data_IF_338167250591
#
_entry.id   IF_338167250591
#
_cell.length_a   1.000
_cell.length_b   1.000
_cell.length_c   1.000
_cell.angle_alpha   90.00
_cell.angle_beta   90.00
_cell.angle_gamma   90.00
#
_symmetry.space_group_name_H-M   'P 1'
#
loop_
_entity.id
_entity.type
_entity.pdbx_description
1 polymer ?
#
# COMPACT_ATOMS: atom_id res chain seq x y z
N UNK A 1 6.61 -2.96 0.13
CA UNK A 1 4.70 -2.50 0.01
C UNK A 1 4.05 -3.78 -0.83
N UNK A 2 2.70 -3.83 0.53
CA UNK A 2 1.69 -5.08 0.31
C UNK A 2 1.39 -5.40 -1.16
N UNK A 3 1.38 -6.43 -1.67
CA UNK A 3 0.58 -7.31 -2.92
C UNK A 3 -0.01 -8.45 -2.14
N UNK A 4 -1.29 -8.51 -2.02
CA UNK A 4 -1.67 -9.48 -1.90
C UNK A 4 -2.15 -11.10 -2.91
N UNK A 5 -1.50 -11.82 -2.62
CA UNK A 5 -1.71 -13.07 -3.55
C UNK A 5 -2.92 -14.26 -3.28
N UNK A 6 -3.49 -13.93 -3.66
CA UNK A 6 -4.72 -14.97 -3.65
C UNK A 6 -4.22 -16.92 -4.53
N UNK A 7 -3.76 -17.10 -3.76
CA UNK A 7 -3.77 -18.51 -4.36
C UNK A 7 -4.44 -19.94 -4.05
N UNK A 8 -4.67 -20.66 -5.20
CA UNK A 8 -6.02 -21.66 -5.18
C UNK A 8 -4.80 -22.77 -3.99
N UNK A 9 -5.91 -23.24 -3.16
CA UNK A 9 -5.06 -24.25 -2.11
C UNK A 9 -3.77 -25.11 -2.19
N UNK A 10 -2.64 -25.12 -1.23
CA UNK A 10 -1.15 -25.66 -1.82
C UNK A 10 -1.36 -27.12 -1.85
N UNK A 11 -2.26 -27.92 -2.12
CA UNK A 11 -2.73 -29.28 -2.11
C UNK A 11 -2.52 -29.95 -2.92
N UNK A 12 -2.72 -28.87 -4.28
CA UNK A 12 -2.96 -29.46 -5.85
C UNK A 12 -1.53 -29.65 -6.67
N UNK A 13 -0.19 -29.65 -5.86
CA UNK A 13 1.10 -29.70 -6.65
C UNK A 13 1.44 -28.26 -7.24
N UNK A 14 0.26 -27.00 -7.06
CA UNK A 14 0.51 -26.11 -7.26
C UNK A 14 1.50 -24.76 -7.02
N UNK A 15 2.57 -24.81 -6.13
CA UNK A 15 3.47 -24.13 -4.98
C UNK A 15 4.33 -23.30 -6.26
N UNK A 16 5.17 -24.50 -7.21
CA UNK A 16 5.89 -24.04 -8.10
C UNK A 16 5.23 -22.57 -8.85
N UNK A 17 3.93 -22.57 -9.58
CA UNK A 17 3.82 -21.82 -10.37
C UNK A 17 3.40 -20.43 -9.73
N UNK A 18 2.64 -20.12 -8.80
CA UNK A 18 2.62 -19.05 -8.21
C UNK A 18 4.20 -18.17 -6.98
N UNK A 19 4.97 -19.14 -6.90
CA UNK A 19 6.63 -18.62 -6.87
C UNK A 19 6.95 -18.28 -7.69
N UNK A 20 6.86 -19.05 -9.21
CA UNK A 20 7.83 -17.87 -10.26
C UNK A 20 7.26 -16.68 -10.26
N UNK A 21 5.92 -16.38 -10.65
CA UNK A 21 5.70 -15.06 -10.72
C UNK A 21 6.06 -13.86 -9.35
N UNK A 22 6.12 -14.47 -8.31
CA UNK A 22 6.51 -13.58 -7.06
C UNK A 22 8.22 -13.64 -7.09
N UNK A 23 9.20 -14.28 -7.57
CA UNK A 23 10.45 -14.21 -7.28
C UNK A 23 10.47 -13.78 -8.67
N UNK A 24 9.72 -13.59 -9.79
CA UNK A 24 10.44 -12.71 -11.01
C UNK A 24 9.84 -10.83 -10.99
N UNK A 25 8.80 -10.83 -10.31
CA UNK A 25 8.06 -9.45 -9.80
C UNK A 25 8.72 -9.40 -8.62
N UNK A 26 9.45 -9.86 -7.70
CA UNK A 26 9.94 -9.20 -7.03
C UNK A 26 11.82 -8.24 -7.41
N UNK A 27 12.12 -9.72 -8.05
CA UNK A 27 13.75 -9.05 -8.72
C UNK A 27 13.60 -7.72 -9.85
N UNK A 28 12.49 -8.09 -10.78
CA UNK A 28 12.32 -7.45 -11.59
C UNK A 28 11.56 -6.10 -11.37
N UNK A 29 10.77 -5.54 -10.23
CA UNK A 29 10.27 -4.82 -9.94
C UNK A 29 11.15 -3.64 -9.37
N UNK A 30 11.58 -4.33 -8.74
CA UNK A 30 12.61 -3.63 -7.61
C UNK A 30 14.07 -3.16 -8.39
N UNK A 31 14.59 -3.33 -9.11
CA UNK A 31 15.66 -3.43 -10.28
C UNK A 31 15.33 -2.15 -11.35
N UNK A 32 13.96 -1.61 -11.90
CA UNK A 32 13.81 -1.14 -12.57
C UNK A 32 13.08 0.05 -12.28
N UNK A 33 13.63 1.30 -11.98
CA UNK A 33 12.96 3.01 -12.17
C UNK A 33 11.20 3.22 -12.71
N UNK A 34 10.61 3.48 -12.36
CA UNK A 34 9.29 4.13 -13.16
C UNK A 34 8.98 5.15 -12.80
N UNK A 35 8.57 6.01 -13.82
CA UNK A 35 8.19 7.25 -14.07
C UNK A 35 6.62 7.37 -13.44
N UNK A 36 6.33 8.01 -12.68
CA UNK A 36 5.01 8.03 -11.97
C UNK A 36 4.52 9.58 -11.80
N UNK A 37 3.35 10.07 -11.83
CA UNK A 37 3.21 10.87 -12.14
C UNK A 37 1.32 11.01 -11.91
N UNK A 38 1.28 12.08 -10.88
CA UNK A 38 -0.75 12.44 -10.24
C UNK A 38 -1.05 13.08 -11.61
N UNK A 39 -0.66 14.10 -12.22
CA UNK A 39 -0.72 15.16 -13.20
C UNK A 39 -0.18 15.22 -14.31
N UNK A 40 -0.05 14.36 -15.05
CA UNK A 40 1.21 14.20 -16.36
C UNK A 40 1.60 15.40 -16.58
N UNK A 41 0.76 16.79 -17.15
CA UNK A 41 1.28 18.23 -16.87
C UNK A 41 1.84 18.90 -16.30
N UNK A 42 2.18 18.43 -14.83
CA UNK A 42 2.76 19.32 -13.92
C UNK A 42 4.53 18.36 -13.12
N UNK A 43 4.78 17.22 -12.69
CA UNK A 43 5.43 16.94 -12.13
C UNK A 43 5.55 15.10 -12.30
N UNK A 44 6.85 14.81 -12.69
CA UNK A 44 6.63 13.28 -12.79
C UNK A 44 7.75 13.01 -12.12
N UNK A 45 7.60 12.07 -11.03
CA UNK A 45 8.80 11.72 -10.20
C UNK A 45 9.15 10.27 -10.97
N UNK A 46 10.92 10.15 -10.28
CA UNK A 46 11.26 8.36 -10.57
C UNK A 46 11.04 7.81 -9.73
N UNK A 47 10.25 6.92 -9.91
CA UNK A 47 10.07 6.11 -8.15
C UNK A 47 10.75 4.70 -8.50
N UNK A 48 10.78 3.91 -7.55
CA UNK A 48 11.14 2.44 -7.23
C UNK A 48 9.78 1.84 -6.22
N UNK A 49 9.40 0.87 -7.14
CA UNK A 49 8.54 -0.29 -6.31
C UNK A 49 9.04 -1.41 -5.75
N UNK A 50 8.85 -1.64 -4.35
CA UNK A 50 9.27 -2.53 -4.03
C UNK A 50 8.23 -3.37 -3.07
N UNK A 51 7.44 -4.86 -4.06
CA UNK A 51 6.65 -5.44 -3.54
C UNK A 51 6.99 -6.02 -2.39
N UNK A 52 6.07 -6.52 -1.61
CA UNK A 52 6.57 -7.44 -1.02
C UNK A 52 4.80 -8.67 -0.95
N UNK A 53 5.11 -9.72 -1.55
CA UNK A 53 4.28 -10.81 -1.38
C UNK A 53 3.65 -11.60 -0.43
N UNK A 54 2.36 -11.37 0.09
CA UNK A 54 1.18 -11.96 1.37
C UNK A 54 0.26 -12.83 0.11
N UNK A 55 0.23 -14.07 1.15
CA UNK A 55 -0.87 -15.37 0.96
C UNK A 55 -2.28 -14.23 1.54
N UNK A 56 -2.70 -14.15 0.57
CA UNK A 56 -5.07 -13.92 0.81
C UNK A 56 -5.68 -15.05 1.27
N UNK A 57 -5.62 -15.06 2.18
CA UNK A 57 -7.18 -15.86 2.75
C UNK A 57 -8.45 -15.34 3.02
N UNK A 58 -9.45 -15.29 1.85
CA UNK A 58 -10.37 -15.15 1.64
C UNK A 58 -11.28 -15.56 2.98
N UNK A 59 -11.54 -16.66 3.62
CA UNK A 59 -12.12 -17.39 4.18
C UNK A 59 -11.71 -16.57 5.76
N UNK A 60 -10.65 -16.42 6.00
CA UNK A 60 -9.99 -15.67 7.18
C UNK A 60 -10.17 -14.18 7.65
N UNK A 61 -10.53 -13.57 6.42
CA UNK A 61 -10.34 -12.55 6.19
C UNK A 61 -11.64 -11.27 5.94
N UNK A 62 -12.79 -12.56 6.32
CA UNK A 62 -14.05 -11.87 6.86
C UNK A 62 -14.04 -12.10 8.13
N UNK A 63 -13.58 -12.07 9.12
CA UNK A 63 -13.67 -11.89 10.52
C UNK A 63 -13.29 -10.85 10.82
N UNK A 64 -13.80 -9.43 10.88
CA UNK A 64 -13.54 -8.61 11.53
C UNK A 64 -13.31 -8.42 12.84
N UNK A 65 -12.22 -8.92 13.68
CA UNK A 65 -11.62 -8.75 14.91
C UNK A 65 -12.08 -7.65 15.53
N UNK A 66 -12.37 -7.54 16.53
CA UNK A 66 -12.79 -5.76 17.45
C UNK A 66 -12.08 -5.31 18.08
N UNK A 67 -10.58 -5.89 17.24
CA UNK A 67 -9.20 -4.75 18.02
C UNK A 67 -9.07 -3.78 17.19
N UNK A 68 -8.29 -2.46 17.43
CA UNK A 68 -7.86 -1.86 16.78
C UNK A 68 -7.29 -2.01 15.18
N UNK A 69 -7.47 -1.55 14.35
CA UNK A 69 -7.12 -1.89 12.62
C UNK A 69 -5.55 -2.21 13.34
N UNK A 70 -4.68 -2.62 12.74
CA UNK A 70 -2.98 -2.70 13.11
C UNK A 70 -2.93 -1.38 11.94
N UNK A 71 -2.06 -0.73 12.34
CA UNK A 71 -1.87 1.17 11.52
C UNK A 71 -1.19 0.24 10.08
N UNK A 72 -1.16 -0.66 9.42
CA UNK A 72 -0.64 -1.60 8.65
C UNK A 72 -1.75 -1.22 7.25
N UNK A 73 -1.24 -0.34 6.49
CA UNK A 73 -1.97 0.42 5.22
C UNK A 73 -2.07 -0.98 4.55
N UNK A 74 -4.03 -1.36 4.21
CA UNK A 74 -4.14 -2.64 3.21
C UNK A 74 -3.44 -3.10 2.18
N UNK A 75 -3.28 -4.15 1.52
CA UNK A 75 -2.56 -4.47 0.52
C UNK A 75 -2.47 -3.46 -0.78
N UNK A 76 -1.76 -2.93 -1.53
CA UNK A 76 -2.00 -1.96 -2.26
C UNK A 76 -2.03 -2.50 -3.61
N UNK A 77 -2.15 -3.82 -3.38
CA UNK A 77 -2.64 -4.56 -4.79
C UNK A 77 -3.24 -5.99 -4.46
N UNK A 78 -3.73 -6.72 -5.51
CA UNK A 78 -4.83 -7.86 -5.31
C UNK A 78 -4.33 -8.56 -6.44
N UNK A 79 -3.89 -10.51 -6.21
CA UNK A 79 -3.50 -10.67 -7.76
C UNK A 79 -3.90 -11.89 -7.27
N UNK A 80 -5.11 -12.64 -8.03
CA UNK A 80 -4.67 -13.81 -8.45
C UNK A 80 -4.24 -14.54 -9.24
N UNK A 81 -3.40 -15.90 -9.42
CA UNK A 81 -2.69 -16.91 -9.79
C UNK A 81 -3.24 -18.42 -10.15
N UNK A 82 -3.52 -18.67 -10.92
CA UNK A 82 -3.64 -19.86 -11.25
C UNK A 82 -3.00 -20.47 -12.94
N UNK A 83 -3.28 -21.95 -13.03
CA UNK A 83 -2.65 -22.64 -13.88
C UNK A 83 -3.65 -22.55 -15.18
N UNK A 84 -3.36 -22.51 -16.36
CA UNK A 84 -4.16 -22.67 -17.47
C UNK A 84 -4.32 -24.00 -18.11
N UNK A 85 -5.42 -24.41 -17.01
CA UNK A 85 -5.37 -25.53 -17.38
C UNK A 85 -7.09 -25.72 -17.30
N UNK A 86 -7.78 -26.48 -18.26
CA UNK A 86 -9.31 -26.70 -18.56
C UNK A 86 -9.83 -27.76 -17.39
N UNK A 87 -9.35 -28.41 -17.00
CA UNK A 87 -9.51 -29.75 -16.00
C UNK A 87 -9.64 -28.78 -14.54
N UNK A 88 -8.27 -28.21 -13.66
CA UNK A 88 -8.30 -27.84 -12.73
C UNK A 88 -9.36 -26.83 -12.72
N UNK A 89 -9.71 -25.55 -14.06
CA UNK A 89 -10.48 -24.59 -13.59
C UNK A 89 -12.13 -25.08 -13.52
N UNK A 90 -12.16 -26.46 -14.53
CA UNK A 90 -13.75 -26.40 -14.11
C UNK A 90 -14.07 -27.63 -12.81
N UNK A 91 -12.91 -28.33 -12.23
CA UNK A 91 -13.12 -28.82 -11.19
C UNK A 91 -12.87 -27.76 -9.68
N UNK A 92 -12.29 -26.62 -10.22
CA UNK A 92 -11.89 -26.18 -8.46
C UNK A 92 -11.71 -24.44 -9.05
N UNK A 93 -11.24 -24.40 -10.18
CA UNK A 93 -10.43 -22.58 -10.09
C UNK A 93 -11.70 -21.69 -10.39
N UNK A 94 -12.83 -22.03 -10.90
CA UNK A 94 -13.99 -21.45 -11.29
C UNK A 94 -14.46 -21.09 -9.76
N UNK A 95 -14.58 -22.09 -8.89
CA UNK A 95 -15.27 -21.87 -7.35
C UNK A 95 -14.41 -21.07 -6.77
N UNK A 96 -13.06 -21.07 -6.77
CA UNK A 96 -11.78 -19.75 -5.78
C UNK A 96 -11.90 -18.66 -6.37
N UNK A 97 -11.97 -18.48 -8.05
CA UNK A 97 -12.19 -17.04 -8.43
C UNK A 97 -13.17 -16.55 -8.26
N UNK A 98 -14.11 -17.16 -8.24
CA UNK A 98 -15.96 -16.38 -7.92
C UNK A 98 -15.59 -16.08 -6.36
N UNK A 99 -15.38 -16.81 -5.35
CA UNK A 99 -15.28 -16.35 -3.92
C UNK A 99 -14.30 -15.06 -3.69
N UNK A 100 -12.82 -15.61 -4.65
CA UNK A 100 -11.90 -13.95 -4.94
C UNK A 100 -12.79 -12.64 -5.23
N UNK A 101 -13.54 -12.80 -6.32
CA UNK A 101 -14.20 -11.44 -7.08
C UNK A 101 -15.08 -11.33 -5.86
N UNK A 102 -16.02 -11.86 -5.33
CA UNK A 102 -16.73 -11.31 -3.97
C UNK A 102 -15.86 -10.97 -3.15
N UNK A 103 -14.84 -11.86 -2.44
CA UNK A 103 -13.82 -10.93 -1.72
C UNK A 103 -13.95 -9.21 -1.55
N UNK A 104 -13.49 -9.42 -3.59
CA UNK A 104 -12.69 -7.59 -4.01
C UNK A 104 -14.04 -6.92 -3.89
N UNK A 105 -15.43 -7.71 -4.24
CA UNK A 105 -16.47 -6.61 -4.50
C UNK A 105 -16.97 -6.30 -2.63
N UNK A 106 -17.19 -7.03 -1.50
CA UNK A 106 -17.32 -6.95 -0.25
C UNK A 106 -16.30 -6.00 0.33
N UNK A 107 -14.82 -5.71 -0.37
CA UNK A 107 -14.12 -4.83 -0.36
C UNK A 107 -13.82 -3.78 -0.68
N UNK A 108 -14.80 -3.58 -1.76
CA UNK A 108 -14.61 -2.42 -2.71
C UNK A 108 -13.63 -2.20 -3.42
N UNK A 109 -12.42 -3.53 -3.86
CA UNK A 109 -11.14 -3.20 -4.09
C UNK A 109 -11.40 -3.78 -5.61
N UNK A 110 -10.97 -2.21 -6.45
CA UNK A 110 -11.20 -2.34 -7.97
C UNK A 110 -9.69 -2.38 -8.12
N UNK A 111 -8.90 -2.56 -7.83
CA UNK A 111 -7.30 -2.79 -8.19
C UNK A 111 -7.01 -4.29 -8.15
N UNK A 112 -7.17 -5.32 -8.92
CA UNK A 112 -7.04 -6.28 -9.14
C UNK A 112 -6.05 -6.94 -10.10
N UNK A 113 -5.45 -7.83 -10.68
CA UNK A 113 -4.79 -8.66 -11.87
C UNK A 113 -5.07 -10.37 -11.21
N UNK A 114 -5.50 -11.13 -12.53
CA UNK A 114 -5.46 -12.32 -12.78
C UNK A 114 -4.36 -12.91 -13.72
N UNK A 115 -3.85 -13.43 -13.47
CA UNK A 115 -2.64 -13.82 -13.92
C UNK A 115 -2.51 -15.65 -14.10
N UNK A 116 -3.02 -16.13 -15.22
CA UNK A 116 -2.79 -17.05 -16.08
C UNK A 116 -0.99 -17.59 -15.92
N UNK A 117 -0.93 -18.94 -16.17
CA UNK A 117 0.07 -19.59 -15.93
C UNK A 117 0.41 -20.66 -17.23
N UNK A 118 0.94 -20.53 -18.26
CA UNK A 118 0.76 -21.76 -19.41
C UNK A 118 1.88 -22.69 -19.35
N UNK A 119 1.36 -24.20 -19.08
CA UNK A 119 2.54 -24.66 -19.46
C UNK A 119 2.94 -25.14 -20.83
N UNK A 120 4.08 -24.51 -21.56
CA UNK A 120 4.56 -24.94 -23.04
C UNK A 120 4.55 -26.48 -23.58
N UNK A 121 4.46 -27.44 -22.70
CA UNK A 121 4.49 -28.79 -23.28
C UNK A 121 2.98 -28.99 -22.89
N UNK A 122 2.12 -28.99 -22.47
CA UNK A 122 0.51 -29.01 -22.34
C UNK A 122 0.18 -27.95 -23.47
N UNK A 123 -0.43 -28.02 -25.05
CA UNK A 123 -0.96 -27.55 -25.53
C UNK A 123 -2.69 -27.14 -25.47
N UNK A 124 -2.90 -26.68 -24.73
CA UNK A 124 -4.23 -26.30 -24.33
C UNK A 124 -4.90 -25.27 -26.01
N UNK A 125 -6.22 -25.89 -26.68
CA UNK A 125 -6.78 -25.24 -27.56
C UNK A 125 -7.41 -23.88 -26.84
N UNK A 126 -6.89 -22.67 -28.04
CA UNK A 126 -7.26 -21.12 -27.23
C UNK A 126 -8.90 -21.53 -26.73
N UNK A 127 -9.61 -22.04 -27.35
CA UNK A 127 -10.96 -22.08 -27.12
C UNK A 127 -11.48 -22.76 -25.77
N UNK A 128 -10.50 -23.59 -25.25
CA UNK A 128 -10.79 -24.54 -23.68
C UNK A 128 -10.01 -23.66 -22.99
N UNK A 129 -8.56 -22.89 -23.50
CA UNK A 129 -8.09 -22.23 -22.56
C UNK A 129 -8.64 -21.61 -21.29
N UNK A 130 -8.23 -21.47 -19.67
CA UNK A 130 -9.12 -20.77 -18.43
C UNK A 130 -9.08 -19.55 -19.17
N UNK A 131 -8.12 -18.59 -19.66
CA UNK A 131 -8.45 -17.30 -20.66
C UNK A 131 -9.39 -17.00 -20.78
N UNK A 132 -9.70 -17.92 -22.04
CA UNK A 132 -11.57 -18.29 -22.72
C UNK A 132 -12.57 -18.29 -21.90
N UNK A 133 -12.15 -19.25 -21.02
CA UNK A 133 -13.42 -19.46 -20.15
C UNK A 133 -13.68 -17.70 -19.03
N UNK A 134 -12.11 -17.20 -18.77
CA UNK A 134 -12.62 -15.85 -17.58
C UNK A 134 -13.57 -15.37 -18.31
N UNK A 135 -13.31 -14.84 -19.70
CA UNK A 135 -13.75 -13.83 -20.41
C UNK A 135 -14.93 -14.26 -20.45
N UNK A 136 -15.62 -15.43 -20.50
CA UNK A 136 -17.08 -16.08 -21.03
C UNK A 136 -17.66 -16.23 -19.67
N UNK A 137 -17.31 -16.57 -18.68
CA UNK A 137 -17.96 -16.67 -17.45
C UNK A 137 -17.88 -15.52 -16.61
N UNK A 138 -17.02 -14.45 -16.33
CA UNK A 138 -16.94 -13.66 -15.45
C UNK A 138 -17.43 -11.79 -16.51
N UNK A 139 -17.23 -12.59 -18.07
CA UNK A 139 -17.27 -11.16 -18.39
C UNK A 139 -15.49 -10.00 -18.14
N UNK A 140 -14.87 -10.76 -17.94
CA UNK A 140 -13.60 -9.88 -17.75
C UNK A 140 -13.01 -9.69 -19.33
N UNK A 141 -13.02 -8.34 -18.88
CA UNK A 141 -12.30 -7.64 -20.70
C UNK A 141 -10.93 -7.74 -20.21
N UNK A 142 -9.80 -8.27 -21.61
CA UNK A 142 -9.15 -8.66 -21.90
C UNK A 142 -7.79 -7.70 -21.72
N UNK A 143 -8.16 -6.51 -21.39
CA UNK A 143 -6.94 -5.59 -21.68
C UNK A 143 -6.09 -4.91 -20.45
N UNK A 144 -6.97 -4.94 -18.87
CA UNK A 144 -6.06 -4.39 -18.00
C UNK A 144 -5.49 -5.57 -17.41
N UNK A 145 -7.15 -6.01 -16.70
CA UNK A 145 -6.87 -6.82 -15.72
C UNK A 145 -6.47 -8.62 -15.60
N UNK A 146 -5.62 -8.92 -16.78
CA UNK A 146 -5.30 -10.26 -17.22
C UNK A 146 -4.81 -10.67 -17.82
N UNK A 147 -3.52 -11.43 -17.79
CA UNK A 147 -2.36 -11.66 -18.02
C UNK A 147 -1.92 -13.21 -18.50
N UNK A 148 -1.53 -13.68 -19.14
CA UNK A 148 -0.83 -15.13 -19.26
C UNK A 148 0.34 -15.00 -19.56
N UNK A 149 0.87 -15.68 -18.75
CA UNK A 149 2.39 -16.22 -19.11
C UNK A 149 3.08 -17.29 -18.96
N UNK A 150 3.90 -17.93 -19.82
CA UNK A 150 4.17 -19.22 -19.74
C UNK A 150 5.31 -19.61 -18.18
N UNK A 151 5.44 -21.01 -18.13
CA UNK A 151 6.23 -21.40 -17.34
C UNK A 151 7.55 -21.37 -17.51
N UNK A 152 8.39 -21.00 -19.01
CA UNK A 152 9.57 -20.76 -19.07
C UNK A 152 9.89 -18.87 -19.44
N UNK A 153 10.85 -18.47 -18.37
CA UNK A 153 11.40 -17.19 -18.38
C UNK A 153 11.90 -16.88 -19.83
N UNK A 154 12.91 -17.43 -20.31
CA UNK A 154 13.35 -17.69 -21.44
C UNK A 154 13.29 -16.65 -22.87
N UNK A 155 12.22 -17.84 -23.22
CA UNK A 155 11.27 -18.16 -24.53
C UNK A 155 10.39 -16.77 -24.94
N UNK A 156 9.66 -16.32 -23.75
CA UNK A 156 8.62 -15.19 -23.50
C UNK A 156 8.82 -14.04 -22.75
N UNK A 157 9.98 -13.38 -22.68
CA UNK A 157 10.52 -11.81 -22.64
C UNK A 157 9.53 -11.04 -22.68
N UNK A 158 8.59 -10.93 -23.62
CA UNK A 158 7.67 -10.19 -24.19
C UNK A 158 6.07 -10.53 -23.42
N UNK A 159 5.98 -11.57 -22.45
CA UNK A 159 4.79 -11.95 -21.66
C UNK A 159 5.09 -11.27 -20.44
N UNK A 160 6.07 -11.42 -20.25
CA UNK A 160 6.61 -11.42 -18.44
C UNK A 160 7.42 -9.95 -18.61
N UNK A 161 7.47 -9.42 -19.26
CA UNK A 161 7.34 -7.76 -19.45
C UNK A 161 5.95 -7.29 -19.84
N UNK A 162 5.12 -7.77 -20.21
CA UNK A 162 3.70 -7.54 -19.96
C UNK A 162 3.07 -7.36 -18.43
N UNK A 163 3.44 -8.54 -18.06
CA UNK A 163 2.93 -8.91 -16.64
C UNK A 163 3.48 -7.76 -15.68
N UNK A 164 4.83 -7.24 -15.94
CA UNK A 164 5.52 -6.63 -14.68
C UNK A 164 4.60 -5.13 -15.41
N UNK A 165 4.75 -5.22 -16.40
CA UNK A 165 3.90 -3.47 -16.93
C UNK A 165 2.63 -3.29 -16.37
N UNK A 166 1.56 -4.57 -16.37
CA UNK A 166 0.56 -4.00 -15.51
C UNK A 166 0.45 -4.24 -13.70
N UNK A 167 1.73 -5.27 -13.56
CA UNK A 167 1.81 -5.22 -12.03
C UNK A 167 2.32 -3.65 -11.42
N UNK A 168 3.35 -3.04 -12.00
CA UNK A 168 3.55 -1.91 -11.94
C UNK A 168 2.44 -0.43 -11.99
N UNK A 169 1.67 -0.86 -13.06
CA UNK A 169 0.61 0.11 -13.05
C UNK A 169 -0.63 0.31 -12.57
N UNK A 170 -0.57 -1.93 -11.71
CA UNK A 170 -1.70 -1.99 -10.53
C UNK A 170 -1.29 -1.43 -9.15
N UNK A 171 -0.11 -1.46 -8.60
CA UNK A 171 0.11 -0.60 -7.80
C UNK A 171 0.52 0.51 -7.76
N UNK A 172 0.84 1.13 -9.16
CA UNK A 172 0.97 3.29 -8.61
C UNK A 172 -0.44 3.40 -8.85
N UNK A 173 -1.65 2.89 -9.68
CA UNK A 173 -2.92 3.16 -9.17
C UNK A 173 -3.59 2.90 -8.22
N UNK A 174 -3.40 1.62 -6.97
CA UNK A 174 -3.94 2.10 -6.21
C UNK A 174 -2.99 2.81 -4.84
N UNK A 175 -1.54 2.70 -5.16
CA UNK A 175 -0.95 4.16 -4.49
C UNK A 175 -1.92 5.51 -4.45
N UNK A 176 -1.88 5.77 -5.59
CA UNK A 176 -2.89 7.13 -6.19
C UNK A 176 -3.37 7.41 -5.74
N UNK A 177 -4.75 6.03 -5.81
CA UNK A 177 -5.96 6.49 -5.23
C UNK A 177 -6.22 6.27 -3.37
N UNK A 178 -5.21 5.75 -3.11
CA UNK A 178 -5.23 5.91 -1.34
C UNK A 178 -4.47 7.52 -1.04
N UNK A 179 -3.70 8.12 -1.83
CA UNK A 179 -2.99 8.80 -1.62
C UNK A 179 -3.75 10.40 -1.45
N UNK A 180 -4.64 9.84 -3.25
CA UNK A 180 -5.94 11.15 -3.00
C UNK A 180 -7.06 11.09 -1.92
N UNK A 181 -7.05 9.82 -1.49
CA UNK A 181 -8.33 9.71 -0.58
C UNK A 181 -7.52 10.56 0.69
N UNK A 182 -6.74 9.73 1.47
CA UNK A 182 -5.92 10.58 2.38
C UNK A 182 -6.14 12.05 2.92
N UNK A 183 -5.46 12.39 1.30
CA UNK A 183 -5.21 14.35 0.78
C UNK A 183 -6.24 14.60 1.58
N UNK A 184 -7.70 14.61 0.19
CA UNK A 184 -9.01 14.91 0.99
C UNK A 184 -9.22 14.93 2.38
N UNK A 185 -9.17 13.78 2.59
CA UNK A 185 -9.72 13.62 4.09
C UNK A 185 -8.79 14.51 5.05
N UNK A 186 -7.78 15.11 4.84
CA UNK A 186 -6.62 15.70 5.37
C UNK A 186 -6.81 17.62 4.90
N UNK A 187 -7.36 17.35 3.92
CA UNK A 187 -7.80 18.82 3.38
C UNK A 187 -9.20 18.90 4.05
N UNK A 188 -10.33 17.99 4.07
CA UNK A 188 -11.18 18.54 5.20
C UNK A 188 -11.02 18.52 6.43
N UNK A 189 -10.28 18.11 7.19
CA UNK A 189 -9.91 18.17 8.47
C UNK A 189 -9.40 19.66 8.94
N UNK A 190 -8.70 20.52 7.92
CA UNK A 190 -8.13 21.35 7.79
C UNK A 190 -9.32 22.60 7.58
N UNK A 191 -10.20 22.30 6.79
CA UNK A 191 -11.28 22.69 6.66
C UNK A 191 -12.45 23.74 7.74
N UNK A 192 -12.14 22.34 8.63
CA UNK A 192 -12.87 22.36 9.97
C UNK A 192 -12.05 22.36 11.67
N UNK A 193 -10.87 23.31 10.80
CA UNK A 193 -9.80 23.41 12.01
C UNK A 193 -10.63 24.36 13.19
N UNK A 194 -11.32 25.03 12.54
CA UNK A 194 -11.67 26.10 13.76
C UNK A 194 -13.04 25.41 14.73
N UNK A 195 -13.57 24.40 14.37
CA UNK A 195 -14.36 23.87 14.76
C UNK A 195 -14.53 23.06 16.03
N UNK A 196 -14.87 23.15 17.03
CA UNK A 196 -14.95 22.29 18.30
C UNK A 196 -14.50 21.16 18.81
N UNK A 197 -14.94 20.24 17.59
CA UNK A 197 -14.97 19.31 17.45
C UNK A 197 -13.75 18.34 16.63
N UNK A 198 -12.89 19.47 15.84
CA UNK A 198 -11.75 18.98 15.59
C UNK A 198 -10.49 18.16 16.61
N UNK A 199 -10.27 17.21 16.04
CA UNK A 199 -9.05 16.45 16.86
C UNK A 199 -7.88 16.27 15.50
N UNK A 200 -6.67 17.28 16.10
CA UNK A 200 -5.56 16.59 15.82
C UNK A 200 -4.93 15.89 15.37
N UNK A 201 -5.41 14.42 16.22
CA UNK A 201 -4.76 13.20 16.02
C UNK A 201 -5.55 12.79 14.80
N UNK A 202 -6.48 13.32 14.50
CA UNK A 202 -6.75 12.83 13.10
C UNK A 202 -6.12 13.37 12.03
N UNK A 203 -5.86 14.18 12.00
CA UNK A 203 -4.91 14.98 10.69
C UNK A 203 -4.01 14.62 11.17
N UNK A 204 -3.24 14.27 12.23
CA UNK A 204 -1.96 13.97 12.41
C UNK A 204 -1.78 12.22 11.54
N UNK A 205 -2.85 11.25 12.30
CA UNK A 205 -2.73 10.06 11.41
C UNK A 205 -3.15 10.16 9.93
N UNK A 206 -3.64 11.25 9.39
CA UNK A 206 -4.14 11.14 7.39
C UNK A 206 -2.02 11.51 7.42
N UNK A 207 -1.79 12.51 7.68
CA UNK A 207 -0.27 12.71 7.16
C UNK A 207 0.72 11.61 7.83
N UNK A 208 0.76 11.07 8.63
CA UNK A 208 1.35 9.61 9.07
C UNK A 208 0.75 8.82 7.99
N UNK A 209 -0.32 8.57 6.87
CA UNK A 209 -0.71 7.15 6.27
C UNK A 209 0.04 7.99 4.71
N UNK A 210 -0.28 9.91 4.33
CA UNK A 210 -0.12 10.02 3.68
C UNK A 210 1.80 9.94 3.52
N UNK A 211 2.60 10.30 4.42
CA UNK A 211 4.03 9.76 4.67
C UNK A 211 4.54 8.38 4.21
N UNK A 212 3.95 7.66 4.89
CA UNK A 212 3.98 6.31 4.24
C UNK A 212 3.81 5.97 3.27
N UNK A 213 2.91 5.93 2.40
CA UNK A 213 2.86 6.08 1.21
C UNK A 213 3.66 6.67 0.11
N UNK A 214 4.40 8.29 0.48
CA UNK A 214 5.26 8.43 -0.14
C UNK A 214 6.66 7.41 -0.30
N UNK A 215 6.69 6.90 1.29
CA UNK A 215 7.92 6.16 1.55
C UNK A 215 7.70 4.84 0.55
N UNK A 216 6.60 4.42 0.62
CA UNK A 216 6.56 3.15 0.44
C UNK A 216 7.06 3.22 -1.89
N UNK A 217 7.03 4.49 -2.22
CA UNK A 217 6.95 5.29 -3.38
C UNK A 217 8.87 5.75 -3.65
N UNK A 218 9.45 5.40 -2.04
CA UNK A 218 10.91 6.05 -2.24
C UNK A 218 10.78 7.51 -2.58
N UNK A 219 9.48 8.19 -2.06
CA UNK A 219 9.95 9.41 -1.89
C UNK A 219 10.22 10.14 -0.96
N UNK A 220 11.27 10.25 -0.23
CA UNK A 220 11.27 10.41 1.12
C UNK A 220 11.36 11.63 1.47
N UNK A 221 11.35 12.96 0.43
CA UNK A 221 11.39 14.38 1.04
C UNK A 221 9.99 14.74 0.51
N UNK A 222 9.14 14.02 -0.08
CA UNK A 222 7.61 14.25 -0.02
C UNK A 222 6.90 13.76 1.35
N UNK A 223 7.33 12.37 2.11
CA UNK A 223 6.93 12.24 2.92
C UNK A 223 7.10 13.18 4.28
N UNK A 224 8.65 13.74 4.15
CA UNK A 224 9.09 14.64 5.25
C UNK A 224 8.10 15.31 5.57
N UNK A 225 7.78 16.58 4.07
CA UNK A 225 7.31 17.53 3.80
C UNK A 225 5.85 17.64 4.76
N UNK A 226 5.37 16.13 4.75
CA UNK A 226 4.10 15.97 5.46
C UNK A 226 3.84 15.41 7.16
N UNK A 227 5.24 15.43 7.31
CA UNK A 227 5.45 15.47 8.74
C UNK A 227 5.54 16.85 9.40
N UNK A 228 6.82 17.38 8.17
CA UNK A 228 6.89 19.35 8.67
C UNK A 228 5.70 19.83 9.15
N UNK A 229 4.59 19.69 7.95
CA UNK A 229 3.53 20.07 8.03
C UNK A 229 2.72 19.78 9.06
N UNK A 230 2.97 18.75 10.04
CA UNK A 230 2.29 18.24 11.11
C UNK A 230 2.62 18.75 11.96
N UNK A 231 4.00 18.97 12.33
CA UNK A 231 4.44 19.96 13.30
C UNK A 231 4.31 21.09 12.95
N UNK A 232 4.30 21.98 11.58
CA UNK A 232 3.64 23.02 11.80
C UNK A 232 2.55 23.74 12.61
N UNK A 233 1.46 22.13 11.99
CA UNK A 233 -0.12 22.86 13.09
C UNK A 233 0.03 22.15 14.54
N UNK A 234 1.17 21.49 14.61
CA UNK A 234 0.73 21.28 16.13
C UNK A 234 1.63 22.27 17.13
N UNK A 235 2.22 22.98 16.69
CA UNK A 235 3.50 24.00 17.00
C UNK A 235 2.31 25.21 17.47
N UNK A 236 1.59 25.35 16.02
CA UNK A 236 0.78 27.05 15.78
C UNK A 236 -0.06 26.56 17.22
N UNK A 237 -1.08 25.05 17.32
CA UNK A 237 -2.06 24.88 17.67
C UNK A 237 -1.48 25.24 19.35
N UNK A 238 -0.69 24.92 19.71
CA UNK A 238 0.19 24.77 21.03
C UNK A 238 0.26 26.34 21.47
N UNK A 239 0.53 27.32 20.74
CA UNK A 239 1.12 28.86 20.95
C UNK A 239 -0.44 29.46 21.19
N UNK A 240 -1.77 29.03 20.13
CA UNK A 240 -2.63 29.46 20.45
C UNK A 240 -3.43 29.05 21.99
N UNK A 241 -2.70 27.93 22.45
CA UNK A 241 -3.28 27.49 23.49
C UNK A 241 -2.83 28.16 24.81
N UNK A 242 -1.54 28.62 25.20
CA UNK A 242 -0.85 29.44 25.50
C UNK A 242 -1.64 31.16 25.64
N UNK A 243 -1.57 31.37 24.54
CA UNK A 243 -2.39 33.07 24.24
C UNK A 243 -3.71 33.12 25.26
N UNK A 244 -4.36 32.07 25.67
CA UNK A 244 -5.62 31.73 26.44
C UNK A 244 -7.01 31.92 25.72
N UNK A 245 -6.15 30.96 24.37
CA UNK A 245 -7.83 30.53 23.39
C UNK A 245 -8.10 29.47 24.13
N UNK A 246 -9.63 29.69 23.85
CA UNK A 246 -10.41 28.67 24.80
C UNK A 246 -10.64 27.14 24.04
N UNK A 247 -9.49 27.03 23.10
CA UNK A 247 -9.47 25.56 22.28
C UNK A 247 -9.04 24.60 24.02
N UNK A 248 -10.11 23.57 24.13
CA UNK A 248 -10.09 22.82 25.09
C UNK A 248 -9.09 21.67 24.54
N UNK A 249 -8.33 21.66 23.35
CA UNK A 249 -7.68 20.85 22.78
C UNK A 249 -6.50 20.37 23.11
N UNK A 250 -5.76 21.17 24.40
CA UNK A 250 -4.36 21.08 24.47
C UNK A 250 -4.59 19.96 25.37
N UNK A 251 -5.10 20.04 26.13
CA UNK A 251 -5.16 18.76 27.42
C UNK A 251 -5.38 17.15 26.77
N UNK A 252 -5.69 16.76 25.90
CA UNK A 252 -5.73 15.57 25.25
C UNK A 252 -4.84 15.03 24.22
N UNK A 253 -4.32 15.94 23.87
CA UNK A 253 -2.83 15.91 23.44
C UNK A 253 -1.90 14.74 24.06
N UNK A 254 -1.36 15.09 24.93
CA UNK A 254 -0.27 14.58 25.64
C UNK A 254 -0.52 13.12 26.34
N UNK A 255 -1.95 13.23 26.48
CA UNK A 255 -2.32 11.33 26.92
C UNK A 255 -2.34 10.68 25.35
N UNK A 256 -2.71 11.01 24.42
CA UNK A 256 -2.91 10.19 23.36
C UNK A 256 -1.63 10.33 22.31
N UNK A 257 -0.59 10.82 22.62
CA UNK A 257 0.82 10.90 21.61
C UNK A 257 1.32 9.89 22.37
N UNK A 258 1.61 9.13 23.65
CA UNK A 258 2.11 8.29 24.35
C UNK A 258 2.60 6.67 23.46
N UNK A 259 1.73 6.15 22.71
CA UNK A 259 1.61 5.50 22.29
C UNK A 259 2.17 5.37 20.50
N UNK A 260 1.96 6.50 19.99
CA UNK A 260 2.47 6.54 18.73
C UNK A 260 4.45 6.77 18.62
N UNK A 261 4.80 7.50 19.87
CA UNK A 261 6.12 7.66 20.00
C UNK A 261 6.71 6.49 19.61
N UNK A 262 6.56 5.05 20.00
CA UNK A 262 7.41 4.25 19.73
C UNK A 262 7.62 3.77 18.48
N UNK A 263 6.43 4.43 17.45
CA UNK A 263 6.58 3.94 16.06
C UNK A 263 7.41 5.07 15.16
N UNK A 264 7.02 6.42 16.02
CA UNK A 264 7.68 6.93 15.32
C UNK A 264 9.64 7.25 15.58
N UNK A 265 9.93 6.67 16.11
CA UNK A 265 11.22 6.13 17.01
C UNK A 265 11.77 5.72 16.18
N UNK A 266 11.42 3.89 15.29
CA UNK A 266 11.67 3.36 14.50
C UNK A 266 11.83 3.82 12.75
N UNK A 267 11.24 4.74 13.03
CA UNK A 267 11.13 5.53 11.41
C UNK A 267 12.64 6.93 11.90
N UNK A 268 12.62 7.10 12.30
CA UNK A 268 13.60 8.37 13.14
C UNK A 268 14.68 7.73 12.41
N UNK A 269 14.89 6.24 13.01
CA UNK A 269 16.34 5.15 12.95
C UNK A 269 16.69 5.18 11.36
N UNK A 270 15.73 4.75 10.69
CA UNK A 270 15.49 4.74 8.76
C UNK A 270 15.61 5.71 8.06
N UNK A 271 15.23 6.86 8.86
CA UNK A 271 15.65 8.18 7.68
C UNK A 271 16.60 8.87 8.77
N UNK A 272 17.89 9.66 8.44
CA UNK A 272 18.73 10.06 9.00
C UNK A 272 18.87 11.49 8.78
N UNK A 273 17.46 12.26 9.96
CA UNK A 273 16.78 13.07 9.53
C UNK A 273 16.44 14.21 11.42
N UNK A 274 16.92 15.06 11.61
CA UNK A 274 17.14 15.41 13.19
C UNK A 274 15.63 15.92 13.31
N UNK A 275 14.78 15.89 12.62
CA UNK A 275 13.11 16.56 12.57
C UNK A 275 12.16 15.44 13.73
N UNK A 276 11.77 14.47 13.34
CA UNK A 276 11.59 13.83 14.32
C UNK A 276 11.84 13.73 15.91
N UNK A 277 13.22 14.10 16.12
CA UNK A 277 13.85 14.31 17.29
C UNK A 277 13.67 15.47 18.00
N UNK A 278 12.85 16.27 16.92
CA UNK A 278 13.08 17.87 17.66
C UNK A 278 11.19 17.76 18.53
N UNK A 279 10.11 17.17 17.76
CA UNK A 279 8.69 16.22 18.43
C UNK A 279 9.69 15.70 19.41
N UNK A 280 10.15 15.07 19.65
CA UNK A 280 10.15 14.48 20.71
C UNK A 280 11.04 15.33 22.01
N UNK A 281 11.30 15.58 21.95
CA UNK A 281 12.46 17.21 22.26
C UNK A 281 11.74 18.23 23.15
N UNK A 282 10.37 18.76 22.25
CA UNK A 282 9.44 19.72 22.60
C UNK A 282 8.28 19.35 23.42
N UNK A 283 8.38 18.03 23.47
CA UNK A 283 7.04 17.16 24.24
C UNK A 283 7.38 16.87 25.81
N UNK A 284 8.55 17.02 26.19
CA UNK A 284 9.30 16.93 27.42
C UNK A 284 8.75 18.12 28.19
N UNK A 285 7.66 17.76 29.33
CA UNK A 285 7.77 18.63 30.31
C UNK A 285 8.21 19.09 31.32
N UNK A 286 9.86 18.80 31.01
CA UNK A 286 10.80 19.49 32.18
C UNK A 286 11.98 20.38 30.68
N UNK A 287 11.43 21.72 30.68
CA UNK A 287 12.16 22.57 30.60
C UNK A 287 13.05 23.05 31.53
N UNK A 288 14.06 21.72 31.38
CA UNK A 288 15.78 22.16 32.15
C UNK A 288 16.65 22.58 31.32
N UNK A 289 17.14 23.98 31.34
CA UNK A 289 18.31 24.10 30.68
C UNK A 289 19.15 23.68 30.56
N UNK A 290 19.73 22.93 29.23
CA UNK A 290 21.01 22.59 29.10
C UNK A 290 21.41 23.82 28.35
N UNK A 291 22.44 24.44 29.29
CA UNK A 291 23.44 25.65 28.57
C UNK A 291 24.21 24.87 28.21
N UNK A 292 24.64 25.33 26.85
CA UNK A 292 26.18 25.18 26.23
C UNK A 292 26.91 24.87 27.24
N UNK A 293 28.19 23.39 26.99
CA UNK A 293 28.99 22.97 26.71
C UNK A 293 29.70 21.63 26.22
N UNK A 294 30.09 21.46 25.27
CA UNK A 294 31.21 21.16 25.01
C UNK A 294 30.88 19.54 24.90
N UNK A 295 30.89 18.83 23.56
CA UNK A 295 32.00 17.50 23.25
C UNK A 295 31.52 17.04 21.98
N UNK A 296 32.46 17.56 20.43
CA UNK A 296 33.72 16.86 20.43
C UNK A 296 33.25 15.06 19.74
N UNK A 297 33.45 15.07 18.43
CA UNK A 297 33.48 13.94 17.85
C UNK A 297 32.38 13.35 17.44
#
# INVERSE_FOLDING_TARGET
MLVCVSKSNPNSGEPESASIVEKYCTSSLTAQPIEWSRNPSLVTYTVHVDPTFMPLDTAKSGSTSKGRPTKFSPPAAYVFICPNDPEYYTSKGKADLKQWLEFLSTQKVNNSLIVTISNKDKKVPAKSSVLHKLKMDFMIDASDRLVDVPTDFQSASGAWQSLLSKMRNLILRALGSKLDTAENTAKSLLASHSEADWDFMDFLDCQEEIATLYSCLNLSEEAMQCLDKADHWLTSSLAEAQEGGTKSHSFFFFFKLLPHFAFSLHYALACRGSTVLLLLVRLSPFGARLSSSHMVY
#
